data_IF_539638843257
#
_entry.id   IF_539638843257
#
_cell.length_a   1.000
_cell.length_b   1.000
_cell.length_c   1.000
_cell.angle_alpha   90.00
_cell.angle_beta   90.00
_cell.angle_gamma   90.00
#
_symmetry.space_group_name_H-M   'P 1'
#
loop_
_entity.id
_entity.type
_entity.pdbx_description
1 polymer ?
#
# COMPACT_ATOMS: atom_id res chain seq x y z
N UNK A 1 34.93 20.00 9.86
CA UNK A 1 34.31 19.14 8.69
C UNK A 1 33.59 17.99 8.89
N UNK A 2 34.58 17.08 8.69
CA UNK A 2 33.72 16.11 9.20
C UNK A 2 33.14 15.70 10.46
N UNK A 3 33.20 16.55 11.06
CA UNK A 3 32.28 16.39 12.46
C UNK A 3 30.94 16.89 12.47
N UNK A 4 30.87 18.14 11.72
CA UNK A 4 29.67 18.74 11.37
C UNK A 4 28.47 18.32 10.58
N UNK A 5 29.43 17.02 9.46
CA UNK A 5 28.72 16.63 8.48
C UNK A 5 27.91 15.45 9.13
N UNK A 6 28.28 14.89 10.28
CA UNK A 6 28.03 13.68 10.64
C UNK A 6 26.87 14.41 11.83
N UNK A 7 27.38 14.74 12.51
CA UNK A 7 26.21 15.68 13.59
C UNK A 7 24.83 16.25 12.97
N UNK A 8 25.38 16.95 11.58
CA UNK A 8 23.48 17.40 10.79
C UNK A 8 23.11 15.99 10.14
N UNK A 9 23.76 14.95 9.69
CA UNK A 9 23.10 13.91 10.01
C UNK A 9 22.59 13.07 10.32
N UNK A 10 23.02 12.96 11.80
CA UNK A 10 22.39 12.31 12.99
C UNK A 10 21.53 13.00 13.42
N UNK A 11 21.08 14.40 13.19
CA UNK A 11 19.90 15.67 13.57
C UNK A 11 19.07 15.51 12.59
N UNK A 12 18.99 14.83 11.46
CA UNK A 12 18.03 14.96 10.39
C UNK A 12 17.04 13.70 10.71
N UNK A 13 15.76 14.04 11.19
CA UNK A 13 14.82 13.25 11.62
C UNK A 13 13.78 12.86 10.30
N UNK A 14 14.39 13.44 9.16
CA UNK A 14 13.31 13.74 8.20
C UNK A 14 13.40 11.85 7.47
N UNK A 15 14.65 10.89 7.84
CA UNK A 15 14.48 9.00 8.10
C UNK A 15 13.66 8.37 9.15
N UNK A 16 13.13 9.14 10.52
CA UNK A 16 12.25 8.69 11.19
C UNK A 16 10.78 8.84 10.82
N UNK A 17 10.81 10.47 10.89
CA UNK A 17 9.63 10.43 9.39
C UNK A 17 8.75 9.58 8.27
N UNK A 18 10.17 9.42 7.42
CA UNK A 18 9.90 8.29 6.35
C UNK A 18 9.53 7.35 6.69
N UNK A 19 10.17 6.81 7.98
CA UNK A 19 9.69 5.45 8.42
C UNK A 19 7.98 4.96 8.83
N UNK A 20 7.42 6.19 9.17
CA UNK A 20 6.14 6.62 9.49
C UNK A 20 5.32 6.60 8.33
N UNK A 21 5.19 7.48 7.17
CA UNK A 21 4.66 7.49 6.53
C UNK A 21 5.05 6.31 5.68
N UNK A 22 6.34 5.11 5.65
CA UNK A 22 6.29 3.81 4.63
C UNK A 22 4.94 2.49 5.27
N UNK A 23 5.23 2.87 6.65
CA UNK A 23 4.48 2.08 7.60
C UNK A 23 2.61 2.47 7.09
N UNK A 24 2.32 3.64 7.43
CA UNK A 24 1.25 3.89 6.74
C UNK A 24 0.53 3.55 5.39
N UNK A 25 1.48 3.82 4.50
CA UNK A 25 1.57 3.42 3.26
C UNK A 25 1.18 2.18 2.69
N UNK A 26 2.31 1.35 3.39
CA UNK A 26 1.85 -0.08 3.63
C UNK A 26 0.38 -0.36 3.56
N UNK A 27 0.36 0.19 4.88
CA UNK A 27 -1.06 -0.03 5.55
C UNK A 27 -2.13 -0.30 4.49
N UNK A 28 -2.28 1.41 3.99
CA UNK A 28 -3.07 1.37 3.10
C UNK A 28 -3.35 0.72 1.46
N UNK A 29 -1.90 0.65 1.20
CA UNK A 29 -1.83 -0.55 -0.09
C UNK A 29 -2.40 -1.72 0.25
N UNK A 30 -1.97 -2.57 1.57
CA UNK A 30 -2.34 -3.57 1.88
C UNK A 30 -4.33 -4.04 2.05
N UNK A 31 -4.66 -2.87 2.36
CA UNK A 31 -6.36 -2.43 2.49
C UNK A 31 -6.67 -2.11 1.09
N UNK A 32 -6.64 -1.50 0.16
CA UNK A 32 -7.03 -1.66 -1.33
C UNK A 32 -6.59 -2.72 -1.82
N UNK A 33 -5.72 -3.63 -1.42
CA UNK A 33 -4.96 -4.88 -2.44
C UNK A 33 -6.67 -6.31 -2.04
N UNK A 34 -6.82 -6.02 -0.80
CA UNK A 34 -7.53 -6.75 -0.10
C UNK A 34 -9.07 -6.34 -1.30
N UNK A 35 -9.43 -5.06 -0.81
CA UNK A 35 -10.54 -4.45 -1.09
C UNK A 35 -10.22 -5.11 -2.99
N UNK A 36 -9.67 -4.39 -3.66
CA UNK A 36 -9.79 -4.65 -5.30
C UNK A 36 -9.89 -6.60 -5.61
N UNK A 37 -9.16 -7.68 -4.88
CA UNK A 37 -9.60 -8.89 -4.86
C UNK A 37 -10.70 -8.84 -4.87
N UNK A 38 -11.65 -8.68 -3.79
CA UNK A 38 -12.95 -9.32 -3.07
C UNK A 38 -14.14 -8.96 -4.25
N UNK A 39 -13.43 -7.23 -4.88
CA UNK A 39 -14.18 -6.82 -6.03
C UNK A 39 -14.29 -7.28 -7.39
N UNK A 40 -13.19 -8.21 -7.56
CA UNK A 40 -12.46 -8.82 -8.39
C UNK A 40 -13.40 -10.57 -8.73
N UNK A 41 -13.19 -10.89 -7.34
CA UNK A 41 -14.42 -12.28 -7.27
C UNK A 41 -15.71 -12.13 -7.15
N UNK A 42 -16.13 -10.94 -6.81
CA UNK A 42 -17.67 -10.34 -6.89
C UNK A 42 -18.17 -10.04 -8.28
N UNK A 43 -16.98 -9.42 -9.14
CA UNK A 43 -17.77 -9.23 -10.56
C UNK A 43 -17.40 -10.29 -11.65
N UNK A 44 -16.41 -11.66 -11.17
CA UNK A 44 -16.26 -12.69 -11.78
C UNK A 44 -17.53 -13.68 -11.34
N UNK A 45 -17.85 -13.77 -10.52
CA UNK A 45 -19.15 -14.29 -9.99
C UNK A 45 -20.64 -14.08 -10.84
N UNK A 46 -20.81 -12.19 -11.26
CA UNK A 46 -21.58 -11.82 -11.42
C UNK A 46 -21.62 -12.01 -13.31
N UNK A 47 -20.39 -11.63 -13.96
CA UNK A 47 -19.96 -12.67 -15.20
C UNK A 47 -20.51 -14.07 -15.25
N UNK A 48 -19.87 -15.03 -14.23
CA UNK A 48 -20.52 -16.44 -14.33
C UNK A 48 -22.08 -16.86 -14.50
N UNK A 49 -22.86 -15.46 -13.19
CA UNK A 49 -24.15 -16.43 -13.34
C UNK A 49 -25.05 -15.28 -14.51
N UNK A 50 -24.23 -14.45 -15.57
CA UNK A 50 -25.20 -14.48 -16.88
C UNK A 50 -24.44 -15.37 -17.90
N UNK A 51 -23.66 -15.88 -17.84
CA UNK A 51 -23.05 -17.05 -18.76
C UNK A 51 -24.39 -17.80 -18.78
N UNK A 52 -24.10 -18.40 -17.30
CA UNK A 52 -24.85 -19.56 -16.84
C UNK A 52 -26.46 -19.55 -17.45
N UNK A 53 -27.04 -18.26 -17.40
CA UNK A 53 -28.10 -17.72 -18.09
C UNK A 53 -28.37 -18.28 -18.97
N UNK A 54 -27.60 -18.30 -20.22
CA UNK A 54 -27.18 -18.44 -21.49
C UNK A 54 -27.41 -19.84 -22.30
N UNK A 55 -26.91 -21.09 -21.17
CA UNK A 55 -26.35 -22.20 -21.50
C UNK A 55 -28.08 -22.89 -21.62
#
# INVERSE_FOLDING_TARGET
MKEFLTKSLMADESGATAIEYALIAGGIAVAIITAVNTLGVDVAGLFGTVTDGFS
#
